data_IF_984334285269
#
_entry.id   IF_984334285269
#
_cell.length_a   1.000
_cell.length_b   1.000
_cell.length_c   1.000
_cell.angle_alpha   90.00
_cell.angle_beta   90.00
_cell.angle_gamma   90.00
#
_symmetry.space_group_name_H-M   'P 1'
#
loop_
_entity.id
_entity.type
_entity.pdbx_description
1 polymer ?
#
# COMPACT_ATOMS: atom_id res chain seq x y z
N UNK A 1 36.09 60.91 5.55
CA UNK A 1 36.26 59.87 6.95
C UNK A 1 34.60 59.22 6.28
N UNK A 2 35.05 57.84 6.42
CA UNK A 2 34.23 56.42 5.98
C UNK A 2 32.79 56.46 7.17
N UNK A 3 31.68 56.26 6.37
CA UNK A 3 30.62 56.12 7.35
C UNK A 3 29.98 54.48 6.56
N UNK A 4 30.43 53.84 7.27
CA UNK A 4 29.65 52.14 6.47
C UNK A 4 28.62 51.68 7.02
N UNK A 5 27.61 51.79 5.68
CA UNK A 5 26.22 51.45 6.17
C UNK A 5 26.23 49.78 5.78
N UNK A 6 26.33 48.96 6.86
CA UNK A 6 26.07 47.76 6.96
C UNK A 6 24.73 47.72 6.55
N UNK A 7 24.06 46.60 5.58
CA UNK A 7 22.92 46.48 4.74
C UNK A 7 22.82 44.94 5.09
N UNK A 8 22.26 44.77 6.12
CA UNK A 8 21.53 43.33 6.59
C UNK A 8 20.27 42.74 5.66
N UNK A 9 20.71 41.56 4.66
CA UNK A 9 20.04 40.58 3.51
C UNK A 9 19.61 39.85 4.34
N UNK A 10 18.26 39.89 5.34
CA UNK A 10 18.30 38.11 5.76
C UNK A 10 17.76 37.47 4.76
N UNK A 11 18.51 36.55 4.32
CA UNK A 11 18.03 35.59 3.05
C UNK A 11 16.69 34.91 3.87
N UNK A 12 15.57 34.35 3.90
CA UNK A 12 14.18 33.84 3.84
C UNK A 12 14.59 32.78 2.80
N UNK A 13 14.81 31.45 3.69
CA UNK A 13 14.74 30.03 2.89
C UNK A 13 13.22 29.57 3.41
N UNK A 14 12.71 30.00 2.44
CA UNK A 14 11.11 29.03 2.20
C UNK A 14 11.48 28.22 1.81
N UNK A 15 11.66 26.78 2.22
CA UNK A 15 11.42 25.65 1.55
C UNK A 15 10.13 25.46 1.20
N UNK A 16 9.81 25.49 -0.12
CA UNK A 16 8.81 25.25 -0.97
C UNK A 16 8.67 23.67 -1.11
N UNK A 17 8.12 22.84 -0.53
CA UNK A 17 7.75 21.83 -0.94
C UNK A 17 7.05 21.74 -2.80
N UNK A 18 8.12 21.35 -3.73
CA UNK A 18 7.85 21.54 -4.68
C UNK A 18 6.56 19.74 -4.74
N UNK A 19 5.49 20.28 -4.60
CA UNK A 19 4.53 19.20 -5.41
C UNK A 19 4.71 19.22 -6.87
N UNK A 20 4.69 18.34 -6.72
CA UNK A 20 5.10 17.53 -8.16
C UNK A 20 3.81 17.51 -8.90
N UNK A 21 3.12 18.40 -9.65
CA UNK A 21 2.24 17.78 -10.76
C UNK A 21 2.51 17.45 -11.65
N UNK A 22 2.51 16.26 -12.32
CA UNK A 22 2.79 15.96 -13.26
C UNK A 22 1.56 15.58 -14.27
N UNK A 23 1.95 16.89 -15.42
CA UNK A 23 0.83 17.02 -16.35
C UNK A 23 0.81 15.98 -17.45
N UNK A 24 -0.03 15.01 -17.21
CA UNK A 24 -0.29 14.05 -18.89
C UNK A 24 1.18 13.92 -19.26
N UNK A 25 1.28 12.86 -18.67
CA UNK A 25 3.00 11.90 -18.61
C UNK A 25 2.34 10.58 -18.16
N UNK A 26 2.54 9.37 -18.40
CA UNK A 26 2.29 8.11 -18.37
C UNK A 26 2.98 7.89 -16.83
N UNK A 27 1.79 7.72 -15.54
CA UNK A 27 2.61 7.12 -14.33
C UNK A 27 3.52 6.35 -14.27
N UNK A 28 4.38 6.05 -13.32
CA UNK A 28 5.03 4.91 -13.28
C UNK A 28 4.56 4.00 -12.59
N UNK A 29 3.27 4.29 -12.45
CA UNK A 29 2.46 3.09 -11.44
C UNK A 29 0.75 2.84 -11.72
N UNK A 30 0.00 1.98 -12.16
CA UNK A 30 -1.32 2.46 -11.91
C UNK A 30 -1.83 2.43 -10.80
N UNK A 31 -3.05 3.11 -10.54
CA UNK A 31 -3.64 3.02 -8.81
C UNK A 31 -4.19 1.83 -8.62
N UNK A 32 -3.48 1.74 -7.19
CA UNK A 32 -3.61 0.19 -6.68
C UNK A 32 -5.33 -0.01 -6.40
N UNK A 33 -6.16 0.91 -5.98
CA UNK A 33 -7.26 1.42 -5.54
C UNK A 33 -8.19 1.45 -6.21
N UNK A 34 -9.28 1.19 -7.20
CA UNK A 34 -10.34 2.14 -7.76
C UNK A 34 -11.37 2.02 -7.22
N UNK A 35 -11.78 3.79 -7.13
CA UNK A 35 -12.78 4.43 -6.73
C UNK A 35 -12.90 4.60 -5.37
N UNK A 36 -11.65 4.46 -4.69
CA UNK A 36 -11.52 4.99 -3.37
C UNK A 36 -9.91 5.70 -2.96
N UNK A 37 -9.68 6.51 -2.44
CA UNK A 37 -8.11 7.12 -2.24
C UNK A 37 -8.25 5.73 -0.89
N UNK A 38 -7.10 4.93 -0.81
CA UNK A 38 -6.82 4.37 -0.31
C UNK A 38 -5.24 3.91 0.25
N UNK A 39 -4.46 3.58 0.53
CA UNK A 39 -3.38 3.18 0.89
C UNK A 39 -3.00 2.09 2.70
N UNK A 40 -2.05 1.89 2.85
CA UNK A 40 -1.33 0.95 3.78
C UNK A 40 -0.88 2.06 4.52
N UNK A 41 -1.06 2.43 6.06
CA UNK A 41 -0.55 3.07 7.13
C UNK A 41 0.79 2.54 7.32
N UNK A 42 0.66 1.29 7.45
CA UNK A 42 1.40 -0.25 7.84
C UNK A 42 1.25 -1.36 8.78
N UNK A 43 2.27 -1.55 9.34
CA UNK A 43 2.70 -3.19 9.93
C UNK A 43 3.03 -3.07 11.11
N UNK A 44 2.11 -4.19 11.75
CA UNK A 44 2.97 -4.69 13.39
C UNK A 44 2.91 -6.04 13.06
N UNK A 45 4.17 -6.78 13.35
CA UNK A 45 4.49 -8.28 13.96
C UNK A 45 4.91 -8.88 14.47
N UNK A 46 4.25 -9.74 15.10
CA UNK A 46 4.77 -10.49 16.36
C UNK A 46 5.29 -11.96 15.55
N UNK A 47 6.40 -12.48 15.98
CA UNK A 47 6.71 -13.83 15.70
C UNK A 47 6.15 -14.93 17.17
N UNK A 48 5.47 -15.79 16.71
CA UNK A 48 5.03 -17.14 17.17
C UNK A 48 6.05 -17.93 17.46
N UNK A 49 6.03 -19.17 18.76
CA UNK A 49 7.18 -20.09 18.87
C UNK A 49 7.95 -20.09 20.13
N UNK A 50 8.17 -18.48 20.32
CA UNK A 50 8.99 -18.86 21.86
C UNK A 50 8.83 -18.92 22.96
N UNK A 51 7.62 -19.67 23.16
CA UNK A 51 7.22 -19.68 24.45
C UNK A 51 6.91 -18.37 25.05
N UNK A 52 6.72 -17.15 25.21
CA UNK A 52 6.01 -16.09 26.15
C UNK A 52 4.68 -16.28 25.63
N UNK A 53 3.65 -16.22 26.70
CA UNK A 53 2.32 -16.68 26.59
C UNK A 53 1.59 -14.85 26.49
N UNK A 54 2.29 -14.23 26.49
CA UNK A 54 1.68 -13.00 26.05
C UNK A 54 2.77 -12.01 25.72
N UNK A 55 2.61 -11.07 24.27
CA UNK A 55 3.55 -10.39 23.54
C UNK A 55 2.69 -8.81 23.45
N UNK A 56 3.02 -7.55 23.29
CA UNK A 56 2.43 -6.88 23.05
C UNK A 56 3.69 -5.57 21.80
N UNK A 57 3.12 -4.93 20.96
CA UNK A 57 4.11 -3.93 20.29
C UNK A 57 3.09 -2.91 19.91
N UNK A 58 3.95 -2.14 19.99
CA UNK A 58 3.46 -0.42 20.07
C UNK A 58 4.30 0.28 18.92
N UNK A 59 3.91 0.49 17.48
CA UNK A 59 4.54 1.13 16.88
C UNK A 59 3.76 2.73 16.29
N UNK A 60 5.27 3.73 16.48
CA UNK A 60 4.88 5.09 16.19
C UNK A 60 4.46 5.32 15.09
N UNK A 61 4.12 6.07 14.24
CA UNK A 61 3.65 6.30 12.63
C UNK A 61 4.67 6.22 11.63
N UNK A 62 6.08 6.81 12.19
CA UNK A 62 6.98 7.36 11.41
C UNK A 62 8.17 6.03 11.54
N UNK A 63 7.84 5.24 12.50
CA UNK A 63 8.35 3.97 12.98
C UNK A 63 8.05 2.71 11.94
N UNK A 64 6.68 2.97 11.22
CA UNK A 64 6.44 1.95 10.38
C UNK A 64 7.03 1.71 8.91
N UNK A 65 7.77 0.53 8.56
CA UNK A 65 8.17 0.20 7.77
C UNK A 65 7.45 -0.09 6.48
N UNK A 66 7.92 0.84 5.06
CA UNK A 66 7.35 0.67 4.32
C UNK A 66 6.86 -0.59 3.87
N UNK A 67 5.48 -1.15 3.61
CA UNK A 67 4.72 -2.33 3.19
C UNK A 67 4.44 -2.31 1.69
N UNK A 68 5.10 -3.69 1.15
CA UNK A 68 5.28 -4.42 -0.49
C UNK A 68 4.42 -5.38 -0.18
N UNK A 69 3.47 -5.51 -0.79
CA UNK A 69 2.55 -6.45 -1.41
C UNK A 69 2.95 -7.35 -2.61
N UNK A 70 2.74 -8.11 -2.23
CA UNK A 70 3.32 -9.60 -3.87
C UNK A 70 2.09 -10.73 -4.38
N UNK A 71 1.93 -10.26 -5.13
CA UNK A 71 0.78 -11.17 -5.65
C UNK A 71 1.84 -12.07 -6.72
N UNK A 72 2.10 -13.52 -6.50
CA UNK A 72 2.92 -14.71 -6.70
C UNK A 72 2.33 -15.78 -6.98
N UNK A 73 3.18 -16.82 -7.51
CA UNK A 73 2.83 -18.08 -7.51
C UNK A 73 4.13 -19.04 -7.92
N UNK A 74 4.37 -20.30 -7.11
CA UNK A 74 5.29 -21.05 -7.16
C UNK A 74 5.70 -21.64 -8.74
N UNK A 75 5.00 -21.57 -9.46
CA UNK A 75 4.91 -22.02 -11.15
C UNK A 75 5.32 -20.60 -11.96
N UNK A 76 5.36 -19.87 -11.55
CA UNK A 76 5.56 -18.45 -12.06
C UNK A 76 7.17 -17.95 -11.86
N UNK A 77 7.66 -18.61 -13.12
CA UNK A 77 9.12 -17.87 -13.22
C UNK A 77 8.97 -16.70 -13.31
N UNK A 78 8.19 -15.61 -13.95
CA UNK A 78 7.92 -14.26 -14.66
C UNK A 78 8.34 -13.57 -13.05
N UNK A 79 7.40 -14.17 -11.99
CA UNK A 79 7.31 -13.82 -10.45
C UNK A 79 9.07 -13.62 -9.69
N UNK A 80 9.58 -14.71 -10.42
CA UNK A 80 10.98 -14.80 -9.71
C UNK A 80 11.89 -13.61 -9.82
N UNK A 81 11.76 -13.23 -11.44
CA UNK A 81 12.45 -11.84 -12.05
C UNK A 81 11.96 -11.12 -11.30
N UNK A 82 10.51 -10.69 -10.94
CA UNK A 82 9.84 -9.77 -10.42
C UNK A 82 10.39 -9.63 -8.68
N UNK A 83 10.53 -10.56 -8.27
CA UNK A 83 11.09 -10.72 -7.17
C UNK A 83 12.92 -10.00 -6.42
N UNK A 84 13.57 -10.67 -7.12
CA UNK A 84 14.62 -10.14 -7.40
C UNK A 84 14.92 -8.81 -8.20
N UNK A 85 13.88 -8.52 -8.80
CA UNK A 85 14.03 -7.00 -9.45
C UNK A 85 13.69 -6.00 -7.75
N UNK A 86 12.41 -6.36 -6.97
CA UNK A 86 12.10 -6.10 -6.11
C UNK A 86 13.64 -6.18 -4.73
N UNK A 87 14.07 -6.84 -4.78
CA UNK A 87 14.98 -7.02 -3.98
C UNK A 87 16.37 -6.43 -4.47
N UNK A 88 16.87 -5.95 -5.91
CA UNK A 88 17.29 -5.09 -6.11
C UNK A 88 17.01 -3.27 -6.06
N UNK A 89 16.00 -3.07 -5.96
CA UNK A 89 15.27 -1.86 -5.49
C UNK A 89 14.81 -1.58 -4.10
N UNK A 90 14.56 -2.35 -2.90
CA UNK A 90 14.68 -2.33 -1.93
C UNK A 90 16.26 -1.90 -1.46
N UNK A 91 17.43 -2.54 -1.33
CA UNK A 91 18.69 -2.66 -1.13
C UNK A 91 18.83 -3.09 0.19
N UNK A 92 19.21 -2.01 0.69
CA UNK A 92 19.59 -1.88 2.14
C UNK A 92 18.31 -1.48 3.09
N UNK A 93 17.63 -1.14 2.56
CA UNK A 93 16.20 -0.21 3.09
C UNK A 93 15.39 -1.46 4.18
N UNK A 94 15.11 -1.25 4.96
CA UNK A 94 13.62 -1.71 5.73
C UNK A 94 12.61 -1.83 5.13
N UNK A 95 12.05 -2.89 4.87
CA UNK A 95 10.88 -3.35 4.73
C UNK A 95 9.68 -4.35 4.49
N UNK A 96 8.63 -4.29 5.32
CA UNK A 96 7.41 -4.92 5.30
C UNK A 96 6.55 -5.75 4.45
N UNK A 97 7.13 -7.12 3.92
CA UNK A 97 7.32 -8.05 2.90
C UNK A 97 5.54 -8.99 3.17
N UNK A 98 4.72 -9.15 1.91
CA UNK A 98 3.29 -10.23 2.20
C UNK A 98 3.71 -10.69 0.75
N UNK A 99 3.58 -12.13 0.64
CA UNK A 99 3.71 -12.98 -0.72
C UNK A 99 2.39 -13.41 -0.52
N UNK A 100 1.41 -12.86 -1.57
CA UNK A 100 0.03 -13.74 -1.80
C UNK A 100 0.38 -14.63 -2.95
N UNK A 101 0.17 -16.05 -2.15
CA UNK A 101 0.28 -16.82 -3.15
C UNK A 101 -0.84 -17.04 -3.72
N UNK A 102 -1.16 -17.19 -5.15
CA UNK A 102 -2.41 -17.57 -5.91
C UNK A 102 -3.33 -18.94 -5.63
N UNK A 103 -4.49 -19.24 -5.45
CA UNK A 103 -5.10 -20.57 -4.77
C UNK A 103 -6.14 -20.45 -5.49
N UNK A 104 -7.16 -19.29 -5.44
CA UNK A 104 -8.79 -19.87 -5.81
C UNK A 104 -8.59 -20.27 -7.48
N UNK A 105 -9.10 -21.41 -7.59
CA UNK A 105 -9.32 -22.60 -8.71
C UNK A 105 -8.23 -23.27 -9.30
N UNK A 106 -7.14 -23.40 -8.48
CA UNK A 106 -5.90 -23.85 -8.45
C UNK A 106 -5.08 -24.67 -7.72
N UNK A 107 -4.78 -25.40 -8.20
CA UNK A 107 -3.89 -26.66 -7.58
C UNK A 107 -2.37 -27.18 -7.47
N UNK A 108 -1.87 -25.75 -8.36
CA UNK A 108 -0.53 -25.89 -8.25
C UNK A 108 0.21 -25.15 -7.23
N UNK A 109 -0.02 -24.34 -6.59
CA UNK A 109 0.47 -23.79 -5.43
C UNK A 109 0.04 -23.99 -4.22
N UNK A 110 0.73 -24.38 -3.46
CA UNK A 110 0.30 -24.97 -1.94
C UNK A 110 0.03 -23.93 -0.97
N UNK A 111 0.32 -22.63 -1.48
CA UNK A 111 0.55 -21.52 0.13
C UNK A 111 -0.66 -20.49 -0.04
N UNK A 112 -1.54 -20.42 -0.53
CA UNK A 112 -2.35 -19.18 -0.74
C UNK A 112 -3.35 -19.93 -0.10
N UNK A 113 -4.80 -19.18 0.32
CA UNK A 113 -5.83 -19.72 0.71
C UNK A 113 -6.97 -18.66 0.43
N UNK A 114 -8.39 -19.50 0.55
CA UNK A 114 -9.48 -18.54 0.21
C UNK A 114 -9.57 -16.84 1.10
N UNK A 115 -8.78 -16.48 2.10
CA UNK A 115 -8.92 -15.45 3.07
C UNK A 115 -7.58 -14.64 2.04
N UNK A 116 -6.79 -15.09 2.05
CA UNK A 116 -5.46 -14.49 1.84
C UNK A 116 -5.82 -13.75 -0.04
N UNK A 117 -6.50 -14.67 -0.55
CA UNK A 117 -6.96 -14.77 -1.94
C UNK A 117 -8.33 -13.65 -2.05
N UNK A 118 -9.00 -13.59 -0.97
CA UNK A 118 -10.74 -12.62 -0.68
C UNK A 118 -9.74 -11.06 -0.41
N UNK A 119 -8.14 -11.24 0.70
CA UNK A 119 -7.67 -9.83 0.89
C UNK A 119 -7.22 -9.11 0.06
N UNK A 120 -6.99 -9.85 -1.56
CA UNK A 120 -6.07 -8.78 -2.75
C UNK A 120 -7.24 -9.12 -3.39
N UNK A 121 -8.46 -9.61 -3.62
CA UNK A 121 -8.98 -9.05 -4.54
C UNK A 121 -10.35 -8.25 -3.98
N UNK A 122 -10.25 -8.19 -2.58
CA UNK A 122 -11.34 -7.04 -1.93
C UNK A 122 -10.70 -5.93 -2.47
N UNK A 123 -9.03 -5.83 -2.02
CA UNK A 123 -8.59 -4.37 -1.68
C UNK A 123 -8.18 -3.83 -3.08
N UNK A 124 -7.37 -4.97 -4.02
CA UNK A 124 -6.87 -4.71 -5.62
C UNK A 124 -7.53 -4.98 -6.83
N UNK A 125 -8.50 -6.11 -6.41
CA UNK A 125 -8.94 -6.82 -7.85
C UNK A 125 -9.13 -6.21 -8.71
N UNK A 126 -9.93 -4.75 -8.45
CA UNK A 126 -10.65 -3.99 -9.73
C UNK A 126 -9.67 -3.25 -10.04
N UNK A 127 -8.78 -2.90 -9.66
CA UNK A 127 -7.50 -2.54 -10.42
C UNK A 127 -6.86 -3.68 -10.92
N UNK A 128 -6.50 -4.78 -10.26
CA UNK A 128 -5.91 -5.68 -10.60
C UNK A 128 -6.89 -6.16 -12.49
N UNK A 129 -8.18 -5.91 -12.20
CA UNK A 129 -9.13 -6.27 -13.71
C UNK A 129 -8.97 -5.70 -14.71
N UNK A 130 -9.00 -3.99 -14.32
CA UNK A 130 -8.89 -2.83 -14.92
C UNK A 130 -7.81 -2.94 -15.98
N UNK A 131 -6.43 -2.84 -15.17
CA UNK A 131 -5.25 -2.85 -15.82
C UNK A 131 -4.35 -3.86 -16.44
N UNK A 132 -4.60 -5.15 -16.16
CA UNK A 132 -4.53 -5.99 -16.84
C UNK A 132 -5.09 -6.95 -18.16
N UNK A 133 -4.14 -7.41 -19.33
CA UNK A 133 -4.06 -8.00 -20.44
C UNK A 133 -3.72 -9.71 -20.07
N UNK A 134 -4.94 -10.59 -20.37
CA UNK A 134 -6.64 -10.60 -20.63
C UNK A 134 -6.60 -10.35 -18.39
N UNK A 135 -8.01 -9.07 -19.26
CA UNK A 135 -8.69 -9.01 -17.64
C UNK A 135 -8.61 -9.81 -16.25
N UNK A 136 -8.14 -9.84 -15.60
CA UNK A 136 -8.55 -10.63 -14.05
C UNK A 136 -7.87 -10.01 -13.34
N UNK A 137 -8.26 -10.21 -11.93
CA UNK A 137 -8.42 -9.74 -10.61
C UNK A 137 -7.39 -10.05 -9.75
N UNK A 138 -6.59 -11.33 -10.35
CA UNK A 138 -5.53 -12.12 -9.34
C UNK A 138 -4.19 -12.40 -10.82
N UNK A 139 -3.41 -11.46 -10.84
CA UNK A 139 -2.30 -11.43 -11.53
C UNK A 139 -1.07 -11.89 -11.17
N UNK A 140 -0.46 -12.42 -11.29
CA UNK A 140 0.71 -12.86 -11.22
C UNK A 140 1.87 -12.67 -12.01
N UNK A 141 2.93 -11.96 -11.65
CA UNK A 141 3.32 -10.77 -11.14
C UNK A 141 2.49 -10.16 -10.72
N UNK A 142 2.50 -9.39 -9.54
CA UNK A 142 1.50 -7.97 -9.15
C UNK A 142 2.81 -7.40 -7.76
N UNK A 143 3.04 -6.45 -8.08
CA UNK A 143 3.24 -5.29 -6.55
C UNK A 143 2.85 -4.26 -6.40
N UNK A 144 2.14 -4.14 -4.90
CA UNK A 144 1.55 -2.67 -4.89
C UNK A 144 2.36 -2.71 -3.34
N UNK A 145 2.94 -1.18 -3.47
CA UNK A 145 3.39 -0.09 -2.84
C UNK A 145 2.85 0.82 -1.88
N UNK A 146 2.86 0.57 -0.32
CA UNK A 146 1.91 1.43 0.18
C UNK A 146 0.59 1.29 0.11
N UNK A 147 -0.06 -0.16 -0.39
CA UNK A 147 -1.44 -0.11 -0.85
C UNK A 147 -1.88 0.73 -1.82
N UNK A 148 -1.34 1.59 -2.61
CA UNK A 148 -1.40 2.81 -2.98
C UNK A 148 -0.92 2.35 -4.75
N UNK A 149 0.43 1.78 -5.38
CA UNK A 149 0.45 1.48 -6.38
C UNK A 149 1.13 0.43 -6.77
N UNK A 150 0.21 0.11 -8.04
CA UNK A 150 0.35 -1.03 -8.25
C UNK A 150 1.27 -1.30 -9.54
N UNK A 151 1.64 -2.24 -9.63
CA UNK A 151 3.01 -2.85 -11.30
C UNK A 151 2.62 -4.03 -11.17
N UNK A 152 2.55 -4.04 -12.16
CA UNK A 152 1.78 -5.12 -13.19
C UNK A 152 3.08 -6.13 -14.35
N UNK A 153 2.79 -7.06 -13.86
CA UNK A 153 4.16 -8.13 -14.64
C UNK A 153 5.36 -7.23 -14.93
N UNK A 154 5.84 -7.80 -15.78
CA UNK A 154 7.45 -7.46 -16.19
C UNK A 154 7.75 -6.06 -16.72
N UNK A 155 7.26 -5.59 -17.37
CA UNK A 155 7.35 -4.15 -17.93
C UNK A 155 7.31 -3.30 -17.08
N UNK A 156 8.87 -2.69 -17.48
CA UNK A 156 8.80 -0.97 -16.85
C UNK A 156 7.82 -0.22 -17.90
N UNK A 157 7.59 1.01 -16.71
CA UNK A 157 6.79 2.23 -16.88
C UNK A 157 7.59 3.38 -17.24
N UNK A 158 9.33 3.27 -16.71
CA UNK A 158 10.41 3.94 -16.82
C UNK A 158 11.37 3.49 -17.29
N UNK A 159 12.94 3.81 -17.20
CA UNK A 159 14.23 3.26 -17.96
C UNK A 159 14.13 2.16 -17.12
N UNK A 160 13.97 1.00 -15.93
CA UNK A 160 13.67 -0.06 -15.57
C UNK A 160 12.85 -0.31 -14.31
N UNK A 161 12.80 -1.90 -14.47
CA UNK A 161 11.66 -2.18 -13.24
C UNK A 161 12.06 -1.78 -11.90
N UNK A 162 13.18 -1.78 -11.90
CA UNK A 162 13.94 -1.45 -11.07
C UNK A 162 13.75 -0.16 -10.46
N UNK A 163 13.80 1.10 -11.53
CA UNK A 163 13.55 2.18 -11.02
C UNK A 163 11.99 2.62 -10.61
N UNK A 164 11.27 1.69 -11.43
CA UNK A 164 9.44 2.08 -10.79
C UNK A 164 9.46 1.46 -9.65
N UNK A 165 10.15 0.88 -8.66
CA UNK A 165 9.58 -0.05 -7.64
C UNK A 165 11.26 0.82 -6.41
N UNK A 166 12.23 1.45 -6.86
CA UNK A 166 12.73 2.38 -6.27
C UNK A 166 12.45 3.54 -5.95
N UNK A 167 11.27 3.84 -6.97
CA UNK A 167 10.53 5.32 -7.06
C UNK A 167 9.39 5.44 -6.25
N UNK A 168 8.80 3.83 -6.27
CA UNK A 168 7.58 3.93 -5.52
C UNK A 168 7.87 3.54 -4.31
N UNK A 169 9.08 3.34 -3.35
CA UNK A 169 9.06 2.77 -1.97
C UNK A 169 9.45 4.55 -1.44
N UNK A 170 10.23 5.26 -2.30
CA UNK A 170 11.14 6.32 -2.28
C UNK A 170 9.47 7.51 -1.96
N UNK A 171 8.68 7.22 -3.14
CA UNK A 171 7.47 7.98 -2.52
C UNK A 171 6.61 7.69 -1.42
N UNK A 172 6.42 6.99 -0.90
CA UNK A 172 6.33 6.72 0.48
C UNK A 172 4.43 6.78 0.62
N UNK A 173 3.91 6.76 1.99
CA UNK A 173 2.52 6.31 2.12
C UNK A 173 1.92 8.25 1.63
N UNK A 174 0.95 7.90 0.70
CA UNK A 174 0.31 9.45 -0.09
C UNK A 174 -0.20 10.94 1.78
N UNK A 175 -0.57 9.75 2.90
CA UNK A 175 -1.79 10.39 3.39
C UNK A 175 -0.58 10.38 4.73
N UNK A 176 -0.78 11.59 5.29
CA UNK A 176 0.14 11.72 6.51
C UNK A 176 -0.90 11.41 7.99
N UNK A 177 -0.59 10.21 8.97
CA UNK A 177 -1.38 10.19 10.01
C UNK A 177 -0.25 10.26 11.17
N UNK A 178 -0.61 10.33 12.15
CA UNK A 178 -0.13 10.92 13.38
C UNK A 178 -0.15 9.88 14.75
N UNK A 179 0.70 9.41 15.68
CA UNK A 179 0.40 8.54 17.09
C UNK A 179 0.27 7.20 16.54
N UNK A 180 0.42 6.23 17.24
CA UNK A 180 0.58 5.59 17.73
C UNK A 180 -0.86 4.04 17.45
N UNK A 181 -0.23 2.77 16.95
CA UNK A 181 -0.97 1.66 16.80
C UNK A 181 -0.39 0.68 17.85
N UNK A 182 -1.13 -0.15 18.69
CA UNK A 182 -1.05 -1.46 18.74
C UNK A 182 -1.06 -3.06 18.60
N UNK A 183 -0.49 -3.88 18.70
CA UNK A 183 -1.35 -4.90 18.61
C UNK A 183 -0.29 -5.76 20.15
N UNK A 184 -1.34 -6.69 20.68
CA UNK A 184 -1.01 -7.45 21.66
C UNK A 184 -1.78 -9.33 21.34
N UNK A 185 -1.00 -10.14 21.68
CA UNK A 185 -1.64 -11.53 21.43
C UNK A 185 -1.19 -11.97 23.07
N UNK A 186 -2.29 -13.02 23.38
CA UNK A 186 -2.37 -13.76 24.58
C UNK A 186 -2.70 -15.36 23.96
N UNK A 187 -1.72 -16.51 24.31
CA UNK A 187 -2.27 -17.82 24.60
C UNK A 187 -3.22 -18.36 25.07
N UNK A 188 -4.16 -18.91 24.35
CA UNK A 188 -5.11 -19.94 25.96
C UNK A 188 -4.30 -21.47 26.35
N UNK A 189 -4.72 -21.76 27.29
CA UNK A 189 -4.17 -23.21 27.73
C UNK A 189 -4.71 -24.00 26.80
N UNK A 190 -5.78 -23.70 25.71
CA UNK A 190 -6.40 -25.09 24.12
C UNK A 190 -5.62 -24.42 23.20
N UNK A 191 -4.25 -23.70 23.18
CA UNK A 191 -3.78 -23.18 21.86
C UNK A 191 -4.61 -22.40 21.00
N UNK A 192 -5.53 -21.40 21.74
CA UNK A 192 -6.03 -20.90 20.77
C UNK A 192 -5.60 -19.24 20.64
N UNK A 193 -5.44 -18.38 19.81
CA UNK A 193 -4.38 -17.23 19.89
C UNK A 193 -5.71 -16.51 20.18
N UNK A 194 -5.45 -15.08 21.11
CA UNK A 194 -6.29 -14.14 21.02
C UNK A 194 -5.31 -12.98 20.93
N UNK A 195 -5.96 -12.11 19.73
CA UNK A 195 -5.10 -11.03 18.95
C UNK A 195 -6.35 -9.70 19.38
N UNK A 196 -5.37 -8.44 20.28
CA UNK A 196 -6.01 -7.17 20.46
C UNK A 196 -5.42 -6.37 19.45
N UNK A 197 -6.13 -5.47 19.26
CA UNK A 197 -5.56 -3.84 18.12
C UNK A 197 -6.06 -3.19 19.20
N UNK A 198 -5.05 -1.91 19.03
CA UNK A 198 -5.80 -0.68 19.42
C UNK A 198 -4.92 0.35 18.01
N UNK A 199 -5.99 1.47 17.34
CA UNK A 199 -5.58 2.38 16.43
C UNK A 199 -6.22 3.65 17.20
N UNK A 200 -6.55 3.38 18.15
CA UNK A 200 -7.38 4.87 18.27
C UNK A 200 -6.31 6.46 18.69
N UNK A 201 -5.23 6.13 18.24
CA UNK A 201 -4.48 6.77 18.68
C UNK A 201 -3.95 7.24 17.13
N UNK A 202 -3.76 7.01 15.74
CA UNK A 202 -3.69 6.72 14.89
C UNK A 202 -4.66 7.53 14.26
N UNK A 203 -4.51 9.13 13.78
CA UNK A 203 -5.11 10.40 13.71
C UNK A 203 -4.85 10.56 12.24
N UNK A 204 -6.00 10.83 11.53
CA UNK A 204 -5.33 11.28 10.19
C UNK A 204 -5.04 13.08 9.97
N UNK A 205 -3.88 13.58 9.62
CA UNK A 205 -3.55 14.99 9.49
C UNK A 205 -3.18 15.60 8.15
N UNK A 206 -4.22 16.32 8.02
CA UNK A 206 -5.01 17.46 6.62
C UNK A 206 -4.29 18.84 7.06
N UNK A 207 -4.07 19.40 6.27
CA UNK A 207 -3.95 21.15 6.47
C UNK A 207 -4.99 21.60 5.74
N UNK A 208 -5.32 22.51 7.27
CA UNK A 208 -6.64 23.59 6.94
C UNK A 208 -6.60 24.38 5.56
N UNK A 209 -7.08 24.27 4.62
CA UNK A 209 -6.87 25.19 3.65
C UNK A 209 -6.88 24.78 2.15
N UNK A 210 -6.86 23.39 1.66
CA UNK A 210 -7.30 22.66 0.56
C UNK A 210 -8.70 22.40 0.19
N UNK A 211 -10.03 22.09 1.41
CA UNK A 211 -10.89 21.61 1.44
C UNK A 211 -11.31 21.53 2.67
N UNK A 212 -12.48 20.77 2.75
CA UNK A 212 -12.57 20.27 4.58
C UNK A 212 -12.09 18.90 4.35
N UNK A 213 -11.21 18.12 5.59
CA UNK A 213 -10.39 17.03 5.90
C UNK A 213 -11.57 15.98 5.74
N UNK A 214 -11.52 15.00 4.34
CA UNK A 214 -12.25 13.64 4.46
C UNK A 214 -12.10 13.01 5.70
N UNK A 215 -13.33 12.24 5.92
CA UNK A 215 -13.54 11.12 6.98
C UNK A 215 -12.60 9.97 6.65
N UNK A 216 -11.68 9.81 7.39
CA UNK A 216 -11.31 8.27 6.88
C UNK A 216 -11.39 7.56 7.83
N UNK A 217 -11.67 6.13 6.97
CA UNK A 217 -11.68 4.73 7.34
C UNK A 217 -10.41 4.25 7.54
N UNK A 218 -10.14 3.84 8.86
CA UNK A 218 -9.24 2.64 9.22
C UNK A 218 -9.50 0.89 8.85
N UNK A 219 -9.07 0.66 8.17
CA UNK A 219 -9.66 -1.05 8.10
C UNK A 219 -7.90 -2.19 8.33
N UNK A 220 -8.12 -2.45 9.87
CA UNK A 220 -7.57 -3.77 10.14
C UNK A 220 -7.82 -4.88 9.35
N UNK A 221 -6.10 -5.49 9.73
CA UNK A 221 -6.10 -6.96 9.16
C UNK A 221 -5.07 -7.52 9.74
N UNK A 222 -5.69 -8.71 10.48
CA UNK A 222 -5.18 -10.09 11.31
C UNK A 222 -4.47 -10.87 10.36
N UNK A 223 -3.45 -11.16 9.96
CA UNK A 223 -2.75 -11.92 9.17
C UNK A 223 -1.60 -12.80 9.68
N UNK A 224 -1.71 -14.17 8.95
CA UNK A 224 -0.42 -15.41 9.79
C UNK A 224 0.71 -15.12 8.17
N UNK A 225 2.03 -14.41 8.69
CA UNK A 225 3.09 -14.80 7.36
C UNK A 225 4.13 -16.13 8.37
N UNK A 226 4.40 -16.57 7.09
CA UNK A 226 5.60 -17.43 7.50
C UNK A 226 6.91 -17.14 6.76
N UNK A 227 7.83 -17.08 7.80
CA UNK A 227 9.18 -16.70 7.35
C UNK A 227 9.83 -17.25 5.89
N UNK A 228 9.66 -18.43 6.06
CA UNK A 228 10.64 -19.11 5.05
C UNK A 228 9.65 -20.16 4.79
N UNK A 229 9.36 -20.79 3.42
CA UNK A 229 8.60 -21.98 3.36
C UNK A 229 9.82 -22.59 2.38
N UNK A 230 10.19 -24.26 2.82
CA UNK A 230 10.77 -24.76 1.53
C UNK A 230 10.23 -26.16 0.51
N UNK A 231 9.53 -25.76 -0.77
CA UNK A 231 8.91 -26.31 -1.43
C UNK A 231 10.07 -26.44 -2.79
N UNK A 232 10.53 -27.54 -2.99
CA UNK A 232 11.65 -27.81 -3.99
C UNK A 232 11.02 -28.17 -5.64
N UNK A 233 9.44 -28.23 -5.28
CA UNK A 233 8.30 -29.10 -6.36
C UNK A 233 8.23 -27.94 -6.83
N UNK A 234 8.07 -26.63 -6.50
CA UNK A 234 7.61 -25.66 -7.31
C UNK A 234 8.38 -25.16 -8.62
N UNK A 235 7.46 -24.59 -9.60
CA UNK A 235 8.27 -25.40 -11.16
C UNK A 235 8.96 -23.59 -11.68
N UNK A 236 9.04 -23.17 -10.58
CA UNK A 236 9.88 -21.67 -11.34
C UNK A 236 11.58 -22.06 -10.31
N UNK A 237 11.92 -22.68 -9.64
CA UNK A 237 13.20 -23.30 -9.19
C UNK A 237 13.44 -22.42 -8.41
N UNK A 238 12.82 -21.64 -7.36
CA UNK A 238 13.20 -20.85 -5.89
C UNK A 238 13.90 -21.60 -4.74
N UNK A 239 12.80 -23.04 -4.59
CA UNK A 239 12.68 -24.07 -3.41
C UNK A 239 12.58 -23.37 -2.27
N UNK A 240 12.78 -22.31 -1.77
CA UNK A 240 12.89 -21.42 -0.91
C UNK A 240 11.54 -20.29 -0.93
N UNK A 241 10.74 -20.23 -0.63
CA UNK A 241 9.50 -18.82 -0.63
C UNK A 241 9.56 -18.26 0.69
N UNK A 242 9.75 -17.16 0.64
CA UNK A 242 9.59 -16.55 1.88
C UNK A 242 8.72 -15.06 1.76
N UNK A 243 7.93 -14.56 3.13
CA UNK A 243 6.62 -13.73 3.32
C UNK A 243 5.77 -14.56 3.24
N UNK A 244 5.15 -15.95 3.35
CA UNK A 244 4.22 -16.40 2.93
C UNK A 244 3.07 -16.06 3.86
N UNK A 245 2.35 -15.49 3.09
CA UNK A 245 1.04 -15.20 3.90
C UNK A 245 -0.35 -16.90 3.77
N UNK A 246 -0.19 -17.18 4.84
CA UNK A 246 -1.25 -18.54 4.91
C UNK A 246 -2.55 -17.96 5.50
N UNK A 247 -3.01 -17.03 5.81
CA UNK A 247 -4.19 -16.74 6.19
C UNK A 247 -4.92 -14.86 6.79
N UNK A 248 -5.68 -14.72 5.83
CA UNK A 248 -5.78 -12.65 6.34
C UNK A 248 -7.70 -12.44 6.60
N UNK A 249 -7.78 -12.34 7.94
CA UNK A 249 -8.74 -11.64 8.76
C UNK A 249 -9.15 -10.03 8.38
N UNK A 250 -9.69 -10.06 8.08
CA UNK A 250 -10.39 -8.80 8.16
C UNK A 250 -11.10 -8.46 9.63
N UNK A 251 -10.91 -7.32 10.24
CA UNK A 251 -11.44 -7.18 11.54
C UNK A 251 -12.25 -5.17 11.64
N UNK A 252 -12.89 -5.58 12.30
CA UNK A 252 -14.20 -4.37 12.68
C UNK A 252 -13.15 -3.45 13.61
N UNK A 253 -13.38 -2.51 13.57
CA UNK A 253 -13.06 -0.86 14.55
C UNK A 253 -11.90 -0.64 14.96
N UNK A 254 -11.42 0.52 15.25
CA UNK A 254 -10.35 1.30 15.55
C UNK A 254 -9.84 0.40 17.02
N UNK A 255 -10.42 -0.41 17.99
CA UNK A 255 -9.75 -1.11 19.02
C UNK A 255 -10.89 -2.01 18.80
N UNK A 256 -10.39 -3.71 19.15
CA UNK A 256 -11.08 -4.81 19.37
C UNK A 256 -10.32 -5.72 19.94
N UNK A 257 -10.82 -7.18 20.03
CA UNK A 257 -9.84 -8.07 19.70
C UNK A 257 -10.57 -9.68 19.59
N UNK A 258 -10.39 -10.74 18.73
CA UNK A 258 -10.41 -11.82 17.88
C UNK A 258 -9.58 -12.93 18.65
N UNK A 259 -10.23 -14.00 18.48
CA UNK A 259 -9.56 -15.42 18.97
C UNK A 259 -9.57 -16.10 17.73
N UNK A 260 -8.19 -16.54 17.02
CA UNK A 260 -8.20 -17.25 16.27
C UNK A 260 -7.12 -18.35 16.50
N UNK A 261 -7.22 -19.50 15.65
CA UNK A 261 -6.01 -20.66 15.36
C UNK A 261 -5.20 -20.37 14.77
N UNK A 262 -3.74 -20.34 15.22
CA UNK A 262 -2.67 -20.22 13.95
C UNK A 262 -2.38 -21.65 13.12
N UNK A 263 -2.47 -21.06 11.66
CA UNK A 263 -2.30 -22.12 10.84
C UNK A 263 -1.18 -22.70 11.10
N UNK A 264 -1.30 -24.21 10.96
CA UNK A 264 0.14 -24.67 10.77
C UNK A 264 1.32 -24.17 9.15
N UNK A 265 2.83 -24.02 10.16
CA UNK A 265 3.45 -23.69 9.34
C UNK A 265 3.51 -24.91 8.14
N UNK A 266 4.56 -24.18 7.14
CA UNK A 266 4.94 -25.17 6.00
C UNK A 266 6.04 -25.83 6.43
N UNK A 267 6.74 -25.78 6.93
CA UNK A 267 8.13 -25.80 8.09
C UNK A 267 8.11 -24.88 9.03
N UNK A 268 9.92 -25.35 9.59
CA UNK A 268 10.34 -24.53 10.90
C UNK A 268 9.33 -24.18 12.30
N UNK A 269 9.53 -23.15 12.71
CA UNK A 269 8.79 -22.58 13.64
C UNK A 269 9.01 -20.94 13.13
N UNK A 270 8.67 -20.73 12.06
CA UNK A 270 9.03 -19.10 12.13
C UNK A 270 7.73 -18.69 11.15
N UNK A 271 6.11 -18.48 12.56
CA UNK A 271 4.95 -17.95 11.94
C UNK A 271 5.29 -17.03 12.41
N UNK A 272 4.74 -15.62 12.36
CA UNK A 272 4.28 -14.09 12.43
C UNK A 272 2.56 -14.43 12.38
N UNK A 273 2.02 -13.63 13.47
CA UNK A 273 0.89 -12.72 13.68
C UNK A 273 1.24 -11.40 13.26
N UNK A 274 0.51 -10.97 11.91
CA UNK A 274 0.65 -9.30 11.74
C UNK A 274 -0.99 -8.42 11.69
N UNK A 275 -0.44 -7.69 12.42
CA UNK A 275 -1.80 -6.08 12.02
C UNK A 275 -1.39 -5.38 10.78
N UNK A 276 -1.82 -5.46 9.70
CA UNK A 276 -1.97 -4.94 8.73
C UNK A 276 -2.99 -3.28 8.55
N UNK A 277 -2.86 -2.16 8.73
CA UNK A 277 -3.57 -1.28 8.51
C UNK A 277 -4.12 -0.54 7.44
N UNK A 278 -4.79 -1.08 6.95
CA UNK A 278 -4.94 0.34 5.89
C UNK A 278 -6.30 1.22 6.68
N UNK A 279 -6.06 2.23 5.61
CA UNK A 279 -6.76 3.48 5.42
C UNK A 279 -7.53 3.24 3.66
N UNK A 280 -9.03 4.44 3.98
CA UNK A 280 -9.78 4.79 2.78
C UNK A 280 -10.71 5.94 3.28
N UNK A 281 -10.93 6.95 1.76
CA UNK A 281 -11.95 7.82 1.89
C UNK A 281 -12.39 7.58 0.43
N UNK A 282 -13.79 7.97 0.45
CA UNK A 282 -14.38 8.04 -1.06
C UNK A 282 -13.97 9.03 -2.34
N UNK A 283 -13.36 8.45 -3.42
CA UNK A 283 -13.05 9.79 -4.50
C UNK A 283 -13.89 10.79 -4.33
N UNK A 284 -13.61 12.14 -4.31
CA UNK A 284 -14.59 13.05 -4.80
C UNK A 284 -14.93 13.05 -6.30
N UNK A 285 -16.27 12.95 -6.63
CA UNK A 285 -16.84 12.43 -8.44
C UNK A 285 -15.97 14.03 -8.88
N UNK A 286 -15.70 13.87 -10.13
CA UNK A 286 -14.93 14.60 -11.08
C UNK A 286 -16.27 15.61 -11.73
N UNK A 287 -15.92 16.77 -10.85
CA UNK A 287 -16.96 18.40 -10.98
C UNK A 287 -17.01 18.54 -12.32
N UNK A 288 -18.02 18.43 -13.14
CA UNK A 288 -18.10 18.24 -14.23
C UNK A 288 -17.95 19.85 -14.60
N UNK A 289 -16.91 21.19 -14.14
CA UNK A 289 -16.87 22.51 -14.11
C UNK A 289 -16.48 22.34 -15.95
N UNK A 290 -16.91 23.12 -16.69
CA UNK A 290 -15.82 23.24 -17.96
C UNK A 290 -14.38 24.04 -17.56
N UNK A 291 -13.59 23.58 -17.93
CA UNK A 291 -12.13 23.81 -18.04
C UNK A 291 -12.76 25.60 -18.17
N UNK A 292 -11.57 26.53 -17.56
CA UNK A 292 -12.23 27.77 -17.46
C UNK A 292 -11.54 28.79 -18.54
N UNK A 293 -10.98 27.63 -19.57
CA UNK A 293 -10.78 28.33 -20.70
C UNK A 293 -12.62 27.72 -21.57
N UNK A 294 -13.04 27.23 -21.61
CA UNK A 294 -14.16 27.39 -22.37
C UNK A 294 -15.11 28.67 -21.82
N UNK A 295 -15.18 28.84 -20.72
CA UNK A 295 -16.26 29.73 -20.12
C UNK A 295 -15.83 30.71 -20.67
N UNK A 296 -14.15 31.03 -20.65
CA UNK A 296 -13.62 32.53 -21.20
C UNK A 296 -13.74 32.97 -23.24
N UNK A 297 -13.37 31.31 -23.55
CA UNK A 297 -14.45 31.50 -25.18
C UNK A 297 -15.67 31.80 -24.97
N UNK A 298 -16.83 31.30 -24.23
CA UNK A 298 -18.39 31.58 -24.26
C UNK A 298 -17.95 33.16 -24.40
N UNK A 299 -18.33 33.78 -23.21
CA UNK A 299 -18.04 34.93 -22.67
C UNK A 299 -17.53 35.87 -23.59
N UNK A 300 -16.53 35.47 -24.52
CA UNK A 300 -15.80 36.11 -25.39
C UNK A 300 -16.41 36.09 -26.69
N UNK A 301 -17.65 35.00 -26.82
CA UNK A 301 -18.26 34.99 -28.14
C UNK A 301 -19.44 35.74 -28.28
N UNK A 302 -19.99 35.74 -26.55
CA UNK A 302 -21.16 36.68 -25.95
C UNK A 302 -21.11 38.26 -26.82
N UNK A 303 -19.60 38.96 -25.95
CA UNK A 303 -19.40 40.37 -26.23
C UNK A 303 -19.16 40.81 -27.67
N UNK A 304 -18.74 39.54 -28.73
CA UNK A 304 -18.25 40.04 -30.02
C UNK A 304 -19.95 39.07 -30.53
N UNK A 305 -20.64 38.68 -30.38
CA UNK A 305 -22.08 38.63 -30.79
C UNK A 305 -23.06 39.94 -30.32
N UNK A 306 -22.80 40.84 -28.93
CA UNK A 306 -23.67 41.88 -28.68
C UNK A 306 -23.47 43.10 -29.34
N UNK A 307 -21.61 43.09 -29.72
CA UNK A 307 -20.93 44.53 -30.39
C UNK A 307 -21.42 44.57 -31.74
N UNK A 308 -21.90 43.31 -32.26
CA UNK A 308 -22.57 43.30 -34.00
C UNK A 308 -23.78 43.89 -33.69
N UNK A 309 -24.57 43.76 -33.13
CA UNK A 309 -25.78 44.36 -32.99
C UNK A 309 -26.05 45.77 -33.02
N UNK A 310 -25.28 46.24 -32.62
CA UNK A 310 -25.16 47.57 -32.57
C UNK A 310 -24.23 48.76 -33.56
N UNK A 311 -24.34 48.55 -34.76
CA UNK A 311 -23.82 48.53 -35.99
C UNK A 311 -24.77 48.63 -36.85
#
# INVERSE_FOLDING_TARGET
MRIASALVVGLLLSSFAITVTSSEGSSMWDDARMGVNGGTVGVIAIPLGNGSNISEITVQEDDFAPVVEVYTATWCTNCVYTESTLDEAIGDTEVFRIHYHRHKFEALDPFGSNSTEHRWESTYGDASYAYSDPSNTRIPPSNVFSGERLHLGTRASSSSLVNDYATSLATGVSEQFHGSASLSISESEQGSLQASWNLSQLEYYCMEGAGGCPTITLSPWVMFIEDSAYFPEGTNGLDYYHHVLHEAHEVEGVSGSITLNPPATWDGDDLHIVLLIDWSYPEEPESPLPAPGIVAVLVCMLVAAASRRQR
#
